data_IF_906183564506
#
_entry.id   IF_906183564506
#
_cell.length_a   1.000
_cell.length_b   1.000
_cell.length_c   1.000
_cell.angle_alpha   90.00
_cell.angle_beta   90.00
_cell.angle_gamma   90.00
#
_symmetry.space_group_name_H-M   'P 1'
#
loop_
_entity.id
_entity.type
_entity.pdbx_description
1 polymer ?
#
# COMPACT_ATOMS: atom_id res chain seq x y z
N UNK A 1 0.70 -24.24 10.04
CA UNK A 1 -0.59 -24.49 10.14
C UNK A 1 -0.84 -25.58 10.70
N UNK A 2 -0.98 -26.20 11.83
CA UNK A 2 -1.09 -27.49 12.40
C UNK A 2 -1.99 -28.43 12.03
N UNK A 3 -1.68 -29.48 11.70
CA UNK A 3 -2.38 -30.81 10.88
C UNK A 3 -3.30 -31.09 11.52
N UNK A 4 -3.90 -31.02 13.13
CA UNK A 4 -4.36 -31.08 13.99
C UNK A 4 -5.90 -30.06 13.94
N UNK A 5 -5.86 -28.51 12.84
CA UNK A 5 -6.88 -27.65 13.67
C UNK A 5 -7.71 -27.86 11.96
N UNK A 6 -6.75 -28.64 10.93
CA UNK A 6 -7.50 -29.11 9.65
C UNK A 6 -8.40 -30.34 10.02
N UNK A 7 -8.04 -31.52 10.79
CA UNK A 7 -8.77 -32.53 10.92
C UNK A 7 -9.73 -31.95 11.95
N UNK A 8 -10.04 -31.14 12.59
CA UNK A 8 -11.20 -30.50 13.52
C UNK A 8 -11.93 -30.15 12.51
N UNK A 9 -11.34 -29.30 11.61
CA UNK A 9 -12.29 -28.29 10.85
C UNK A 9 -13.86 -29.24 9.90
N UNK A 10 -12.78 -30.17 9.09
CA UNK A 10 -13.21 -31.46 8.25
C UNK A 10 -14.36 -31.95 8.34
N UNK A 11 -14.37 -32.43 10.12
CA UNK A 11 -15.73 -33.18 10.82
C UNK A 11 -16.85 -32.72 11.19
N UNK A 12 -16.59 -30.98 11.12
CA UNK A 12 -17.47 -29.95 11.33
C UNK A 12 -18.39 -30.01 9.72
N UNK A 13 -17.75 -29.50 8.86
CA UNK A 13 -18.36 -28.93 7.30
C UNK A 13 -18.94 -29.75 6.58
N UNK A 14 -18.81 -30.96 6.50
CA UNK A 14 -19.44 -31.83 5.46
C UNK A 14 -19.30 -31.91 4.28
N UNK A 15 -18.54 -30.95 3.60
CA UNK A 15 -17.84 -30.73 2.26
C UNK A 15 -16.37 -30.97 2.50
N UNK A 16 -15.85 -30.85 1.20
CA UNK A 16 -14.44 -31.36 1.69
C UNK A 16 -13.60 -29.98 1.22
N UNK A 17 -12.75 -29.88 2.71
CA UNK A 17 -12.13 -28.95 2.72
C UNK A 17 -10.90 -28.71 1.69
N UNK A 18 -11.48 -27.59 0.16
CA UNK A 18 -10.58 -27.00 -0.51
C UNK A 18 -9.01 -26.73 -0.29
N UNK A 19 -8.13 -27.20 -0.35
CA UNK A 19 -7.11 -26.11 0.21
C UNK A 19 -6.22 -25.77 -1.51
N UNK A 20 -6.40 -24.37 -0.67
CA UNK A 20 -4.75 -23.36 -2.28
C UNK A 20 -3.96 -23.26 -1.71
N UNK A 21 -2.87 -23.22 -2.65
CA UNK A 21 -1.78 -22.98 -2.29
C UNK A 21 -1.77 -21.13 -1.85
N UNK A 22 -0.94 -21.02 -0.79
CA UNK A 22 -0.80 -19.18 -0.56
C UNK A 22 -0.14 -18.57 -1.59
N UNK A 23 0.75 -19.13 -2.30
CA UNK A 23 0.77 -18.30 -3.40
C UNK A 23 -0.35 -17.91 -4.88
N UNK A 24 -1.42 -19.15 -4.61
CA UNK A 24 -2.35 -18.42 -5.64
C UNK A 24 -3.76 -17.18 -4.79
N UNK A 25 -3.64 -17.41 -3.34
CA UNK A 25 -3.99 -16.54 -2.68
C UNK A 25 -3.63 -14.75 -2.57
N UNK A 26 -1.99 -15.26 -2.56
CA UNK A 26 -1.50 -13.68 -3.06
C UNK A 26 -1.46 -12.97 -3.88
N UNK A 27 -1.77 -13.92 -5.08
CA UNK A 27 -1.61 -12.78 -6.52
C UNK A 27 -3.19 -12.37 -6.48
N UNK A 28 -4.02 -13.12 -5.66
CA UNK A 28 -5.46 -12.30 -5.23
C UNK A 28 -5.27 -11.07 -4.69
N UNK A 29 -4.73 -10.63 -3.87
CA UNK A 29 -4.50 -9.70 -2.97
C UNK A 29 -4.89 -8.21 -3.40
N UNK A 30 -5.22 -7.34 -2.65
CA UNK A 30 -5.62 -5.94 -3.58
C UNK A 30 -5.74 -4.92 -2.80
N UNK A 31 -5.91 -5.06 -1.72
CA UNK A 31 -5.57 -4.23 -0.48
C UNK A 31 -5.67 -4.40 0.41
N UNK A 32 -4.73 -3.73 1.37
CA UNK A 32 -5.37 -3.99 3.09
C UNK A 32 -5.29 -3.11 3.91
N UNK A 33 -5.13 -3.12 5.32
CA UNK A 33 -5.49 -1.81 6.48
C UNK A 33 -4.68 -1.75 7.02
N UNK A 34 -3.92 -1.31 7.84
CA UNK A 34 -3.14 -1.51 8.88
C UNK A 34 -3.46 -0.32 10.04
N UNK A 35 -3.81 -0.27 11.23
CA UNK A 35 -3.92 0.80 12.15
C UNK A 35 -5.87 0.67 12.12
N UNK A 36 -6.23 1.98 12.13
CA UNK A 36 -7.63 2.68 11.68
C UNK A 36 -7.90 1.47 10.87
N UNK A 37 -9.41 1.30 10.52
CA UNK A 37 -10.15 0.59 9.55
C UNK A 37 -10.75 1.66 8.35
N UNK A 38 -10.74 1.18 6.89
CA UNK A 38 -11.17 2.48 6.31
C UNK A 38 -12.56 1.55 5.74
N UNK A 39 -14.06 1.86 6.39
CA UNK A 39 -14.61 1.09 5.54
C UNK A 39 -15.28 2.42 4.27
N UNK A 40 -14.82 1.30 2.89
CA UNK A 40 -15.15 1.69 1.82
C UNK A 40 -16.44 2.38 1.23
N UNK A 41 -17.33 1.70 2.14
CA UNK A 41 -18.81 2.05 1.82
C UNK A 41 -19.20 3.08 2.45
N UNK A 42 -18.92 3.23 3.57
CA UNK A 42 -19.10 4.82 4.24
C UNK A 42 -18.03 5.50 3.69
N UNK A 43 -16.93 5.52 3.29
CA UNK A 43 -16.26 6.53 3.01
C UNK A 43 -15.69 7.15 4.25
N UNK A 44 -15.63 6.95 5.03
CA UNK A 44 -14.87 6.97 6.44
C UNK A 44 -13.59 5.96 7.45
N UNK A 45 -13.34 6.32 8.55
CA UNK A 45 -12.47 5.92 9.36
C UNK A 45 -12.95 5.43 10.49
N UNK A 46 -13.34 4.30 10.98
CA UNK A 46 -13.98 3.76 12.41
C UNK A 46 -13.79 3.30 13.40
N UNK A 47 -13.16 4.18 14.17
CA UNK A 47 -12.44 3.16 15.40
C UNK A 47 -12.85 2.34 16.17
N UNK A 48 -14.50 2.33 16.18
CA UNK A 48 -15.15 1.08 17.17
C UNK A 48 -14.34 0.06 16.27
N UNK A 49 -14.25 -0.47 15.51
CA UNK A 49 -13.95 -1.58 14.60
C UNK A 49 -12.40 -2.25 15.32
N UNK A 50 -12.25 -3.70 15.15
CA UNK A 50 -10.95 -4.12 16.12
C UNK A 50 -9.70 -3.92 14.99
N UNK A 51 -8.60 -3.31 15.76
CA UNK A 51 -7.27 -2.86 14.54
C UNK A 51 -6.24 -3.02 15.62
N UNK A 52 -5.22 -3.49 14.69
CA UNK A 52 -3.82 -3.54 15.40
C UNK A 52 -3.00 -2.19 14.95
N UNK A 53 -2.03 -1.68 15.93
CA UNK A 53 -0.91 -0.96 15.64
C UNK A 53 -0.42 -1.14 14.38
N UNK A 54 -0.17 0.17 13.35
CA UNK A 54 0.43 -0.31 12.68
C UNK A 54 2.22 -0.94 13.20
N UNK A 55 2.90 -1.37 12.57
CA UNK A 55 3.75 -1.73 13.37
C UNK A 55 4.99 -0.62 13.20
N UNK A 56 5.92 -1.00 14.37
CA UNK A 56 6.75 -0.18 15.16
C UNK A 56 7.70 0.46 14.16
N UNK A 57 8.54 -0.65 13.15
CA UNK A 57 9.19 -0.11 12.20
C UNK A 57 8.41 1.01 11.20
N UNK A 58 7.10 0.15 10.68
CA UNK A 58 7.19 0.96 9.53
C UNK A 58 6.68 2.75 10.37
N UNK A 59 5.99 2.70 11.54
CA UNK A 59 5.67 3.82 11.70
C UNK A 59 7.09 4.70 12.32
N UNK A 60 8.05 4.13 12.68
CA UNK A 60 9.70 5.19 12.84
C UNK A 60 9.41 5.70 11.25
N UNK A 61 9.67 4.76 10.10
CA UNK A 61 10.25 4.72 8.73
C UNK A 61 9.18 6.00 8.31
N UNK A 62 7.89 6.03 8.78
CA UNK A 62 6.80 6.86 8.24
C UNK A 62 6.90 8.34 8.91
N UNK A 63 7.24 8.26 10.57
CA UNK A 63 7.83 9.71 11.01
C UNK A 63 9.07 10.17 10.27
N UNK A 64 10.30 9.71 10.29
CA UNK A 64 11.29 10.17 9.58
C UNK A 64 10.90 10.95 8.28
N UNK A 65 9.78 10.00 7.59
CA UNK A 65 10.04 10.40 6.15
C UNK A 65 8.55 11.68 5.92
N UNK A 66 7.99 11.88 7.21
CA UNK A 66 7.36 13.24 7.09
C UNK A 66 7.66 14.55 7.82
N UNK A 67 8.93 14.20 8.15
CA UNK A 67 9.63 15.55 9.61
C UNK A 67 9.95 16.56 8.72
N UNK A 68 9.90 16.31 6.82
CA UNK A 68 10.25 17.78 6.64
C UNK A 68 9.00 18.79 6.30
N UNK A 69 7.56 17.91 6.44
CA UNK A 69 6.20 18.57 6.59
C UNK A 69 6.12 19.09 7.76
N UNK A 70 6.78 18.48 8.51
CA UNK A 70 6.22 18.92 10.26
C UNK A 70 6.60 19.61 11.00
N UNK A 71 6.59 20.83 11.23
CA UNK A 71 7.64 21.67 11.51
C UNK A 71 7.43 21.84 13.06
N UNK A 72 6.28 21.47 13.42
CA UNK A 72 6.63 22.06 15.51
C UNK A 72 5.43 20.80 15.82
N UNK A 73 5.62 19.66 15.45
CA UNK A 73 4.43 18.53 15.85
C UNK A 73 5.39 17.10 15.20
N UNK A 74 4.61 16.36 15.91
CA UNK A 74 5.27 14.76 15.19
C UNK A 74 4.35 14.20 14.72
N UNK A 75 4.66 13.46 13.03
CA UNK A 75 3.46 13.09 12.90
C UNK A 75 3.08 11.09 13.57
N UNK A 76 1.49 11.07 13.38
CA UNK A 76 1.26 10.31 14.34
C UNK A 76 0.66 9.18 13.25
N UNK A 77 1.67 8.34 12.70
CA UNK A 77 0.73 7.19 11.74
C UNK A 77 -0.21 6.20 12.15
N UNK A 78 -1.12 6.45 12.23
CA UNK A 78 -2.92 6.28 12.68
C UNK A 78 -3.18 4.88 11.97
N UNK A 79 -3.13 5.14 10.11
CA UNK A 79 -3.83 4.52 9.78
C UNK A 79 -2.94 3.77 8.43
N UNK A 80 -3.20 3.20 7.79
CA UNK A 80 -2.17 2.87 6.35
C UNK A 80 -3.05 1.78 5.48
N UNK A 81 -3.37 2.61 3.97
CA UNK A 81 -3.82 1.39 3.22
C UNK A 81 -2.89 1.04 2.18
N UNK A 82 -2.21 -0.52 2.13
CA UNK A 82 -1.87 -0.79 1.58
C UNK A 82 -1.85 -1.14 0.49
N UNK A 83 -1.47 -1.31 -0.73
CA UNK A 83 -2.43 -1.12 -2.21
C UNK A 83 -1.61 -2.53 -3.12
N UNK A 84 -2.09 -3.83 -3.29
CA UNK A 84 -1.39 -4.25 -4.20
C UNK A 84 -1.27 -4.58 -5.72
N UNK A 85 -0.60 -4.24 -6.73
CA UNK A 85 -0.86 -4.24 -8.10
C UNK A 85 -0.63 -4.99 -8.94
N UNK A 86 -0.66 -5.54 -9.91
CA UNK A 86 -0.42 -6.56 -10.96
C UNK A 86 -0.15 -5.93 -11.76
N UNK A 87 0.09 -6.22 -12.93
CA UNK A 87 0.42 -5.01 -14.16
C UNK A 87 -0.51 -4.54 -15.08
N UNK A 88 -1.46 -5.25 -14.90
CA UNK A 88 -2.49 -4.48 -15.62
C UNK A 88 -3.81 -3.63 -14.45
N UNK A 89 -2.99 -3.81 -13.53
CA UNK A 89 -3.83 -2.58 -12.53
C UNK A 89 -3.25 -1.14 -12.40
N UNK A 90 -4.64 -0.66 -12.19
CA UNK A 90 -4.31 0.42 -12.42
C UNK A 90 -5.27 1.62 -11.28
N UNK A 91 -5.19 2.39 -10.42
CA UNK A 91 -5.22 3.32 -9.96
C UNK A 91 -5.99 4.99 -10.27
N UNK A 92 -7.46 5.02 -10.64
CA UNK A 92 -8.10 5.96 -11.22
C UNK A 92 -7.77 7.53 -10.35
N UNK A 93 -7.79 8.68 -11.09
CA UNK A 93 -7.76 10.03 -10.24
C UNK A 93 -8.62 9.65 -9.33
N UNK A 94 -8.06 9.94 -8.12
CA UNK A 94 -8.97 10.19 -6.84
C UNK A 94 -8.04 11.36 -6.26
N UNK A 95 -9.04 11.31 -4.42
CA UNK A 95 -8.75 12.52 -3.70
C UNK A 95 -8.60 11.45 -2.07
N UNK A 96 -7.30 11.50 -1.50
CA UNK A 96 -7.45 11.29 0.28
C UNK A 96 -8.17 12.40 1.24
N UNK A 97 -9.34 12.32 1.35
CA UNK A 97 -10.05 13.76 1.94
C UNK A 97 -10.55 13.32 3.22
N UNK A 98 -10.71 12.35 4.06
CA UNK A 98 -11.29 11.49 4.22
C UNK A 98 -10.94 11.80 6.43
N UNK A 99 -9.71 12.08 6.18
CA UNK A 99 -9.09 12.38 7.49
C UNK A 99 -9.72 13.34 8.36
N UNK A 100 -9.59 13.72 9.74
CA UNK A 100 -10.21 14.64 9.79
C UNK A 100 -9.05 16.35 9.79
N UNK A 101 -7.87 16.00 9.99
CA UNK A 101 -6.63 17.09 9.72
C UNK A 101 -6.08 16.86 8.24
N UNK A 102 -6.65 17.51 7.06
CA UNK A 102 -5.85 17.71 5.87
C UNK A 102 -4.25 18.19 5.57
N UNK A 103 -4.12 19.33 7.25
CA UNK A 103 -2.92 19.99 7.07
C UNK A 103 -1.91 18.84 7.03
N UNK A 104 -1.93 17.57 8.07
CA UNK A 104 -1.06 16.53 8.14
C UNK A 104 -0.96 15.69 6.53
N UNK A 105 0.93 15.48 6.84
CA UNK A 105 1.09 14.76 5.49
C UNK A 105 -0.11 13.25 5.43
N UNK A 106 0.22 12.49 3.59
CA UNK A 106 0.26 11.42 3.57
C UNK A 106 1.73 10.94 2.98
N UNK A 107 2.53 10.13 3.87
CA UNK A 107 3.53 9.10 3.03
C UNK A 107 3.00 8.06 2.39
N UNK A 108 3.19 8.04 1.31
CA UNK A 108 3.25 7.10 0.38
C UNK A 108 4.69 6.16 0.14
N UNK A 109 4.79 5.07 0.59
CA UNK A 109 5.97 4.46 0.19
C UNK A 109 5.77 3.23 -1.04
N UNK A 110 7.17 3.51 -1.78
CA UNK A 110 6.61 2.60 -3.50
C UNK A 110 7.46 1.28 -3.12
N UNK A 111 7.56 0.28 -3.29
CA UNK A 111 7.96 -1.19 -3.64
C UNK A 111 7.71 -1.98 -4.94
N UNK A 112 8.83 -2.56 -5.26
CA UNK A 112 8.47 -3.11 -6.18
C UNK A 112 8.63 -2.47 -7.90
N UNK A 113 7.63 -3.08 -8.69
CA UNK A 113 7.64 -2.65 -10.47
C UNK A 113 7.56 -1.21 -10.43
N UNK A 114 8.61 -0.59 -11.14
CA UNK A 114 8.29 0.92 -11.48
C UNK A 114 6.39 1.02 -12.09
N UNK A 115 6.35 2.16 -11.62
CA UNK A 115 4.88 3.04 -12.27
C UNK A 115 4.93 4.37 -12.66
N UNK A 116 3.70 4.81 -13.23
CA UNK A 116 3.70 6.30 -13.29
C UNK A 116 2.66 6.77 -12.58
N UNK A 117 2.95 7.56 -11.72
CA UNK A 117 2.18 8.16 -10.75
C UNK A 117 1.51 9.55 -11.45
N UNK A 118 0.51 10.44 -11.08
CA UNK A 118 -0.05 11.37 -12.24
C UNK A 118 -0.20 12.14 -10.70
N UNK A 119 0.31 13.29 -10.82
CA UNK A 119 0.01 14.44 -9.65
C UNK A 119 -0.80 15.55 -10.27
N UNK A 120 -2.22 15.57 -10.09
CA UNK A 120 -3.07 16.60 -10.90
C UNK A 120 -3.41 17.96 -10.19
N UNK A 121 -4.06 18.48 -10.18
CA UNK A 121 -4.78 19.65 -9.23
C UNK A 121 -6.14 19.51 -8.57
N UNK A 122 -6.66 20.19 -8.32
CA UNK A 122 -7.80 20.24 -7.30
C UNK A 122 -8.65 19.66 -8.42
N UNK A 123 -8.80 20.18 -9.35
CA UNK A 123 -9.94 19.73 -10.29
C UNK A 123 -9.65 18.66 -11.06
N UNK A 124 -10.62 17.77 -11.36
CA UNK A 124 -10.41 16.60 -11.87
C UNK A 124 -10.15 17.05 -13.75
N UNK A 125 -9.74 18.25 -14.39
CA UNK A 125 -9.55 19.03 -15.59
C UNK A 125 -8.31 18.81 -15.91
N UNK A 126 -7.90 19.45 -14.31
CA UNK A 126 -6.15 19.94 -14.59
C UNK A 126 -5.15 19.04 -15.01
N UNK A 127 -4.72 19.37 -16.03
CA UNK A 127 -3.32 18.41 -16.52
C UNK A 127 -2.45 18.37 -15.56
N UNK A 128 -2.45 16.57 -15.47
CA UNK A 128 -1.70 15.76 -14.09
C UNK A 128 -0.06 16.11 -14.85
N UNK A 129 0.93 16.30 -13.65
CA UNK A 129 2.57 16.11 -14.00
C UNK A 129 2.81 14.66 -13.84
N UNK A 130 3.41 13.97 -15.03
CA UNK A 130 3.58 12.57 -14.95
C UNK A 130 5.01 12.17 -13.95
N UNK A 131 5.31 11.68 -13.04
CA UNK A 131 6.66 11.35 -12.66
C UNK A 131 6.53 9.79 -12.32
N UNK A 132 7.76 8.52 -12.45
CA UNK A 132 8.34 7.60 -12.08
C UNK A 132 8.68 7.32 -11.30
N UNK A 133 7.60 6.52 -10.16
CA UNK A 133 7.75 5.88 -9.00
C UNK A 133 8.42 4.38 -8.75
N UNK A 134 9.71 4.71 -8.34
CA UNK A 134 10.86 2.99 -8.35
C UNK A 134 10.35 2.75 -7.21
N UNK A 135 11.27 1.20 -7.17
CA UNK A 135 11.22 0.59 -5.53
C UNK A 135 12.12 1.54 -4.54
N UNK A 136 11.51 1.53 -3.62
CA UNK A 136 12.01 2.27 -2.33
C UNK A 136 11.71 3.71 -2.80
N UNK A 137 11.02 4.72 -3.91
CA UNK A 137 10.47 5.90 -3.56
C UNK A 137 9.58 6.04 -2.84
N UNK A 138 9.42 7.61 -2.21
CA UNK A 138 8.41 7.42 -1.58
C UNK A 138 8.13 9.32 -1.86
N UNK A 139 6.81 9.12 -1.77
CA UNK A 139 6.45 10.58 -2.01
C UNK A 139 5.35 11.16 -0.62
N UNK A 140 5.58 12.36 -0.32
CA UNK A 140 5.29 13.21 0.91
C UNK A 140 4.16 14.10 0.11
N UNK A 141 2.86 13.63 0.34
CA UNK A 141 1.86 14.57 -0.11
C UNK A 141 1.46 15.62 1.18
N UNK A 142 1.63 16.96 1.01
CA UNK A 142 2.08 17.90 2.11
C UNK A 142 1.08 19.22 1.71
N UNK A 143 0.56 19.91 1.98
CA UNK A 143 0.31 21.45 1.94
C UNK A 143 -1.16 21.34 0.60
N UNK A 144 -0.95 21.96 -0.54
CA UNK A 144 -2.19 22.15 -1.50
C UNK A 144 -2.22 20.69 -2.11
N UNK A 145 -0.71 20.09 -1.88
CA UNK A 145 -0.91 18.82 -2.79
C UNK A 145 -1.96 17.65 -1.96
N UNK A 146 -2.46 17.76 -0.96
CA UNK A 146 -3.40 17.07 -0.19
C UNK A 146 -4.47 17.18 -1.16
N UNK A 147 -4.57 18.43 -1.46
CA UNK A 147 -5.89 18.24 -2.29
C UNK A 147 -5.97 17.95 -3.53
N UNK A 148 -5.18 17.30 -3.93
CA UNK A 148 -5.18 17.74 -5.64
C UNK A 148 -5.41 15.83 -5.70
N UNK A 149 -6.04 16.01 -7.04
CA UNK A 149 -6.41 14.26 -7.79
C UNK A 149 -5.39 13.68 -8.11
N UNK A 150 -4.99 12.87 -7.51
CA UNK A 150 -3.40 11.75 -8.23
C UNK A 150 -4.18 10.40 -8.73
N UNK A 151 -3.31 9.38 -9.07
CA UNK A 151 -3.14 8.06 -9.61
C UNK A 151 -2.41 7.26 -9.98
N UNK A 152 -2.26 6.22 -10.39
CA UNK A 152 -1.48 4.99 -10.92
C UNK A 152 -1.92 4.66 -12.55
N UNK A 153 -1.83 4.82 -13.42
CA UNK A 153 -2.17 4.60 -14.76
C UNK A 153 -1.19 3.92 -15.76
N UNK A 154 -0.06 3.38 -15.01
CA UNK A 154 0.69 2.53 -15.55
C UNK A 154 1.85 1.66 -14.54
N UNK A 155 1.52 0.51 -14.56
CA UNK A 155 2.58 -0.09 -13.84
C UNK A 155 3.21 -1.22 -14.83
N UNK A 156 4.98 -1.06 -14.67
CA UNK A 156 6.23 -1.59 -15.73
C UNK A 156 6.57 -2.34 -14.65
N UNK A 157 5.96 -3.91 -15.67
CA UNK A 157 6.08 -5.43 -15.13
C UNK A 157 7.35 -6.50 -16.17
N UNK A 158 7.38 -6.02 -17.52
CA UNK A 158 8.07 -6.15 -18.44
C UNK A 158 9.39 -5.91 -18.55
N UNK A 159 10.29 -7.23 -18.79
CA UNK A 159 11.51 -7.26 -18.17
C UNK A 159 12.12 -5.88 -18.73
N UNK A 160 11.39 -5.14 -19.92
CA UNK A 160 12.71 -4.62 -20.78
C UNK A 160 12.55 -2.84 -19.39
N UNK A 161 11.30 -3.13 -19.33
CA UNK A 161 11.21 -1.60 -18.16
C UNK A 161 11.37 -1.78 -17.16
N UNK A 162 11.15 -3.06 -16.38
CA UNK A 162 11.45 -3.52 -15.08
C UNK A 162 12.75 -3.33 -13.81
N UNK A 163 12.38 -2.28 -13.03
CA UNK A 163 14.07 -1.86 -12.35
C UNK A 163 14.10 -3.13 -11.27
N UNK A 164 13.71 -3.91 -11.29
CA UNK A 164 13.75 -5.06 -10.22
C UNK A 164 15.00 -5.68 -9.94
N UNK A 165 15.81 -6.22 -11.02
CA UNK A 165 17.16 -5.87 -10.77
C UNK A 165 17.84 -5.95 -10.02
N UNK A 166 17.51 -4.31 -9.44
CA UNK A 166 18.93 -3.95 -8.18
C UNK A 166 18.46 -4.46 -6.83
N UNK A 167 17.25 -4.57 -6.92
CA UNK A 167 16.36 -4.88 -5.41
C UNK A 167 16.68 -6.86 -4.96
N UNK A 168 16.71 -7.50 -6.49
CA UNK A 168 16.68 -8.55 -5.39
C UNK A 168 17.65 -9.25 -5.44
N UNK A 169 19.13 -8.44 -5.48
CA UNK A 169 20.15 -8.77 -4.88
C UNK A 169 20.19 -8.74 -3.91
N UNK A 170 19.55 -7.82 -3.22
CA UNK A 170 19.61 -7.30 -1.50
C UNK A 170 18.78 -9.06 -0.95
N UNK A 171 18.05 -9.71 -1.33
CA UNK A 171 17.23 -10.88 -0.92
C UNK A 171 17.61 -12.34 -1.19
N UNK A 172 18.62 -12.46 -2.22
CA UNK A 172 19.24 -13.45 -2.71
C UNK A 172 19.52 -14.41 -1.37
N UNK A 173 20.16 -13.81 -0.40
CA UNK A 173 20.85 -14.96 0.47
C UNK A 173 19.73 -15.00 1.93
N UNK A 174 18.86 -14.73 1.59
CA UNK A 174 17.50 -14.67 2.69
C UNK A 174 16.09 -15.83 2.38
N UNK A 175 15.97 -16.13 3.10
CA UNK A 175 14.59 -17.59 3.28
C UNK A 175 13.81 -16.54 2.15
N UNK A 176 13.50 -15.51 1.50
CA UNK A 176 12.35 -14.87 0.95
C UNK A 176 12.02 -14.74 0.11
N UNK A 177 12.77 -15.92 -1.04
CA UNK A 177 12.29 -16.15 -2.40
C UNK A 177 10.82 -16.32 -2.71
N UNK A 178 9.86 -16.93 -2.08
CA UNK A 178 8.91 -16.26 -2.26
C UNK A 178 8.50 -14.64 -2.67
N UNK A 179 9.00 -13.79 -1.57
CA UNK A 179 8.17 -12.35 -1.54
C UNK A 179 9.23 -11.74 -2.61
N UNK A 180 10.65 -12.08 -3.15
CA UNK A 180 11.42 -12.11 -4.95
C UNK A 180 10.55 -12.31 -5.67
N UNK A 181 10.05 -13.39 -5.61
CA UNK A 181 9.22 -13.87 -6.89
C UNK A 181 7.76 -13.39 -6.80
N UNK A 182 6.98 -12.77 -5.77
CA UNK A 182 6.00 -12.06 -5.87
C UNK A 182 6.38 -10.91 -6.27
N UNK A 183 7.42 -9.75 -6.08
CA UNK A 183 7.45 -8.93 -6.46
C UNK A 183 8.17 -8.40 -7.33
N UNK A 184 8.61 -9.65 -8.70
CA UNK A 184 9.24 -9.35 -9.96
C UNK A 184 7.92 -9.18 -11.05
N UNK A 185 6.93 -9.27 -10.20
CA UNK A 185 5.91 -8.90 -11.50
C UNK A 185 4.34 -7.78 -10.91
N UNK A 186 5.10 -7.18 -9.67
CA UNK A 186 3.72 -6.18 -8.95
C UNK A 186 4.75 -5.79 -8.56
N UNK A 187 3.96 -4.27 -7.85
CA UNK A 187 4.08 -3.02 -7.16
C UNK A 187 3.05 -3.62 -5.74
N UNK A 188 4.33 -2.97 -4.67
CA UNK A 188 2.96 -2.43 -3.57
C UNK A 188 3.23 -1.40 -3.30
N UNK A 189 2.14 -0.78 -2.46
CA UNK A 189 2.18 1.22 -2.30
C UNK A 189 1.68 0.76 -0.57
N UNK A 190 2.25 1.68 0.05
CA UNK A 190 2.02 1.72 1.38
C UNK A 190 1.38 3.80 2.00
N UNK A 191 0.50 3.70 2.04
CA UNK A 191 0.18 5.12 2.16
C UNK A 191 -0.18 5.37 3.82
N UNK A 192 0.47 6.11 4.61
CA UNK A 192 0.46 6.20 5.56
C UNK A 192 -0.25 7.78 6.20
N UNK A 193 -1.06 7.40 6.77
CA UNK A 193 -1.51 8.74 7.36
C UNK A 193 -2.05 9.25 8.69
N UNK A 194 -2.21 10.03 9.11
CA UNK A 194 -2.63 10.65 10.39
C UNK A 194 -4.43 10.86 10.02
N UNK A 195 -4.73 10.66 10.91
CA UNK A 195 -6.54 10.31 10.68
C UNK A 195 -7.30 11.52 11.90
N UNK A 196 -6.36 11.51 12.88
CA UNK A 196 -7.10 12.55 13.66
C UNK A 196 -6.00 13.95 14.29
#
# INVERSE_FOLDING_TARGET
MDEKYLKEKKARLGFPLKTIAASVLLRKLRWATLGLQFDWSKRNYDASLPHAKIPDALSRLAKELAMPAMENAEFCAEAAIINYFASDDMLGGHLDDMEADLSKPIVSISLGSKAVFLLGGESRQDPPIAMFLRSGDAVLMTGPARKCFHGIPRIFTDLENCDVPVFQSKFLDSHDASFVDYIKGSRININIRQVN
#
